data_IF_022506304833
#
_entry.id   IF_022506304833
#
_cell.length_a   1.000
_cell.length_b   1.000
_cell.length_c   1.000
_cell.angle_alpha   90.00
_cell.angle_beta   90.00
_cell.angle_gamma   90.00
#
_symmetry.space_group_name_H-M   'P 1'
#
loop_
_entity.id
_entity.type
_entity.pdbx_description
1 polymer ?
#
# COMPACT_ATOMS: atom_id res chain seq x y z
N UNK A 1 -3.87 -13.79 -14.41
CA UNK A 1 -5.50 -13.40 -13.70
C UNK A 1 -5.08 -11.06 -13.71
N UNK A 2 -6.00 -10.34 -13.83
CA UNK A 2 -6.37 -9.29 -13.65
C UNK A 2 -6.71 -9.15 -12.33
N UNK A 3 -6.23 -8.35 -11.26
CA UNK A 3 -6.93 -7.75 -10.26
C UNK A 3 -7.23 -5.63 -10.63
N UNK A 4 -8.00 -5.67 -9.89
CA UNK A 4 -8.05 -3.95 -9.29
C UNK A 4 -7.86 -3.68 -8.42
N UNK A 5 -7.39 -2.59 -7.82
CA UNK A 5 -7.39 -2.41 -6.40
C UNK A 5 -7.69 -0.98 -6.41
N UNK A 6 -9.05 -0.81 -5.56
CA UNK A 6 -9.43 0.44 -5.03
C UNK A 6 -9.45 0.63 -3.53
N UNK A 7 -8.68 1.58 -3.27
CA UNK A 7 -8.67 2.86 -2.17
C UNK A 7 -10.10 3.73 -2.25
N UNK A 8 -10.98 3.44 -1.02
CA UNK A 8 -12.27 4.14 -1.01
C UNK A 8 -11.80 4.56 0.37
N UNK A 9 -12.36 5.35 1.21
CA UNK A 9 -12.90 6.13 2.76
C UNK A 9 -13.02 5.09 3.38
N UNK A 10 -13.84 4.01 3.08
CA UNK A 10 -14.01 2.78 3.91
C UNK A 10 -12.92 1.68 3.90
N UNK A 11 -12.46 0.79 2.76
CA UNK A 11 -11.89 0.32 3.12
C UNK A 11 -10.98 -0.29 1.63
N UNK A 12 -10.05 -0.81 1.33
CA UNK A 12 -9.35 -0.92 0.11
C UNK A 12 -9.82 -2.41 -0.05
N UNK A 13 -10.35 -2.56 -1.46
CA UNK A 13 -11.02 -3.36 -2.22
C UNK A 13 -10.18 -4.03 -3.20
N UNK A 14 -9.79 -5.27 -3.20
CA UNK A 14 -9.32 -6.28 -4.40
C UNK A 14 -9.76 -6.70 -5.26
N UNK A 15 -10.15 -6.44 -6.41
CA UNK A 15 -11.58 -7.66 -7.17
C UNK A 15 -10.26 -8.36 -8.12
N UNK A 16 -11.08 -9.28 -7.39
CA UNK A 16 -10.22 -10.15 -9.07
C UNK A 16 -10.89 -11.30 -9.66
N UNK A 17 -10.40 -11.21 -11.24
CA UNK A 17 -11.35 -11.72 -11.98
C UNK A 17 -10.34 -13.23 -12.22
N UNK A 18 -11.04 -14.46 -11.97
CA UNK A 18 -11.13 -15.58 -12.77
C UNK A 18 -12.40 -15.54 -13.91
N UNK A 19 -13.59 -16.62 -13.48
CA UNK A 19 -14.26 -16.90 -14.63
C UNK A 19 -15.81 -15.55 -14.34
N UNK A 20 -15.34 -15.21 -12.80
CA UNK A 20 -15.82 -13.96 -12.43
C UNK A 20 -15.44 -13.01 -11.27
N UNK A 21 -15.87 -11.76 -10.97
CA UNK A 21 -15.25 -11.12 -10.23
C UNK A 21 -15.24 -11.25 -8.80
N UNK A 22 -14.60 -11.36 -7.74
CA UNK A 22 -14.57 -12.01 -6.56
C UNK A 22 -14.27 -10.27 -5.68
N UNK A 23 -14.50 -9.81 -4.62
CA UNK A 23 -13.81 -8.55 -4.04
C UNK A 23 -14.16 -9.27 -2.64
N UNK A 24 -12.82 -8.78 -2.16
CA UNK A 24 -12.47 -8.69 -0.73
C UNK A 24 -11.93 -7.31 -0.50
N UNK A 25 -12.43 -6.97 0.87
CA UNK A 25 -11.90 -6.06 1.62
C UNK A 25 -11.10 -5.51 2.50
N UNK A 26 -9.74 -4.79 2.82
CA UNK A 26 -9.04 -4.84 3.77
C UNK A 26 -8.89 -3.44 4.01
N UNK A 27 -8.21 -3.74 5.42
CA UNK A 27 -7.68 -1.72 6.30
C UNK A 27 -9.48 -1.56 6.47
N UNK A 28 -10.52 -2.42 6.76
CA UNK A 28 -11.33 -1.53 7.41
C UNK A 28 -11.41 -0.67 8.46
N UNK A 29 -11.92 0.14 8.60
CA UNK A 29 -11.64 1.59 9.61
C UNK A 29 -10.55 2.09 9.85
N UNK A 30 -9.63 1.49 9.28
CA UNK A 30 -8.20 2.18 8.99
C UNK A 30 -8.49 3.66 7.93
N UNK A 31 -9.53 4.07 7.75
CA UNK A 31 -9.86 5.14 6.40
C UNK A 31 -7.91 5.14 5.11
N UNK A 32 -8.10 4.05 4.38
CA UNK A 32 -7.05 3.61 3.27
C UNK A 32 -7.48 5.27 2.54
N UNK A 33 -6.27 5.78 2.18
CA UNK A 33 -6.14 6.95 1.39
C UNK A 33 -5.70 6.78 0.37
N UNK A 34 -4.25 6.22 -0.06
CA UNK A 34 -3.89 5.66 -1.08
C UNK A 34 -3.06 4.17 -1.27
N UNK A 35 -2.74 3.64 -2.39
CA UNK A 35 -2.10 2.35 -2.40
C UNK A 35 -1.08 2.67 -3.54
N UNK A 36 0.14 1.95 -3.79
CA UNK A 36 0.96 1.12 -4.73
C UNK A 36 1.15 -0.48 -4.49
N UNK A 37 1.61 -0.52 -5.85
CA UNK A 37 2.26 -1.80 -6.19
C UNK A 37 3.89 -1.78 -6.57
N UNK A 38 4.30 -2.72 -6.56
CA UNK A 38 6.02 -2.74 -6.42
C UNK A 38 5.90 -3.74 -8.09
N UNK A 39 6.04 -3.16 -9.02
CA UNK A 39 5.93 -3.80 -10.59
C UNK A 39 6.61 -4.58 -10.83
N UNK A 40 8.18 -4.84 -9.68
CA UNK A 40 9.28 -5.86 -10.16
C UNK A 40 8.67 -7.11 -9.30
N UNK A 41 7.49 -7.08 -7.94
CA UNK A 41 7.34 -8.01 -7.43
C UNK A 41 6.08 -7.89 -7.46
N UNK A 42 4.44 -8.02 -7.94
CA UNK A 42 3.20 -7.12 -7.42
C UNK A 42 2.57 -8.27 -6.21
N UNK A 43 3.39 -9.02 -6.24
CA UNK A 43 2.69 -10.02 -4.70
C UNK A 43 3.15 -8.39 -3.75
N UNK A 44 3.67 -7.25 -3.55
CA UNK A 44 4.38 -6.20 -2.58
C UNK A 44 3.29 -5.70 -2.94
N UNK A 45 2.48 -4.71 -2.06
CA UNK A 45 1.63 -4.06 -2.18
C UNK A 45 1.84 -2.83 -0.90
N UNK A 46 1.87 -1.62 -0.78
CA UNK A 46 1.62 -0.64 0.19
C UNK A 46 0.41 -0.04 0.11
N UNK A 47 -0.15 0.57 1.70
CA UNK A 47 -1.43 1.74 1.29
C UNK A 47 -1.04 2.57 2.74
N UNK A 48 -1.53 3.62 2.25
CA UNK A 48 -1.06 4.65 3.34
C UNK A 48 -2.50 4.84 3.78
N UNK A 49 -2.78 5.54 4.82
CA UNK A 49 -4.02 5.92 5.86
C UNK A 49 -4.00 6.81 6.78
N UNK A 50 -5.08 7.05 6.71
CA UNK A 50 -5.44 8.75 7.47
C UNK A 50 -4.72 8.99 8.66
N UNK A 51 -4.85 7.65 9.37
CA UNK A 51 -4.23 7.68 10.93
C UNK A 51 -3.79 6.60 11.60
N UNK A 52 -3.39 5.68 10.53
CA UNK A 52 -2.47 4.41 11.36
C UNK A 52 -1.90 4.25 10.39
N UNK A 53 -0.85 5.35 9.84
CA UNK A 53 0.46 5.17 8.89
C UNK A 53 0.43 4.44 8.05
N UNK A 54 1.63 3.93 7.16
CA UNK A 54 1.56 2.91 6.33
C UNK A 54 1.59 1.07 6.28
N UNK A 55 0.94 0.89 5.85
CA UNK A 55 0.61 -0.86 5.82
C UNK A 55 1.23 -1.33 4.49
N UNK A 56 1.78 -3.06 4.63
CA UNK A 56 2.34 -3.42 3.59
C UNK A 56 1.21 -4.98 3.55
N UNK A 57 1.49 -5.26 2.36
CA UNK A 57 1.24 -6.83 1.98
C UNK A 57 2.83 -7.69 1.10
N UNK A 58 2.95 -8.53 1.51
CA UNK A 58 3.76 -9.19 0.65
C UNK A 58 3.02 -10.69 0.04
N UNK A 59 1.82 -10.80 0.25
CA UNK A 59 1.26 -12.14 -0.77
C UNK A 59 0.15 -11.26 -1.51
N UNK A 60 -0.17 -10.29 -2.12
CA UNK A 60 -0.96 -9.49 -3.35
C UNK A 60 -2.24 -9.34 -2.57
N UNK A 61 -1.82 -8.92 -1.53
CA UNK A 61 -2.88 -8.04 -0.66
C UNK A 61 -3.71 -9.22 0.36
N UNK A 62 -3.68 -9.86 0.52
CA UNK A 62 -4.68 -10.74 1.62
C UNK A 62 -4.02 -10.81 3.01
N UNK A 63 -3.18 -10.31 3.26
CA UNK A 63 -2.82 -10.23 4.35
C UNK A 63 -1.96 -8.69 4.53
N UNK A 64 -2.35 -8.03 5.38
CA UNK A 64 -1.38 -6.57 5.76
C UNK A 64 -0.75 -5.80 7.00
N UNK A 65 0.28 -5.58 6.96
CA UNK A 65 0.60 -5.35 8.22
C UNK A 65 1.20 -3.82 8.12
N UNK A 66 1.70 -3.26 9.30
CA UNK A 66 2.65 -2.28 9.32
C UNK A 66 4.27 -2.66 8.71
N UNK A 67 4.12 -1.22 8.44
CA UNK A 67 5.48 -0.96 7.65
C UNK A 67 6.72 -0.92 9.07
N UNK A 68 6.30 -0.76 10.25
CA UNK A 68 7.34 -0.39 11.04
C UNK A 68 7.52 0.91 11.38
N UNK A 69 8.81 1.09 12.41
CA UNK A 69 8.65 2.83 12.80
C UNK A 69 9.63 3.36 12.11
N UNK A 70 9.70 2.95 10.50
CA UNK A 70 10.47 3.87 9.30
C UNK A 70 9.87 4.88 8.85
N UNK A 71 8.65 5.11 9.42
CA UNK A 71 7.27 6.05 8.88
C UNK A 71 6.90 6.66 10.35
N UNK A 72 7.06 7.56 11.44
CA UNK A 72 6.51 7.54 12.23
C UNK A 72 5.74 8.91 11.89
N UNK A 73 5.07 8.90 11.13
CA UNK A 73 4.11 9.33 10.87
C UNK A 73 2.51 9.35 10.57
N UNK A 74 1.32 9.28 11.50
CA UNK A 74 -0.09 8.52 11.02
C UNK A 74 -0.58 8.85 9.89
N UNK A 75 -0.44 9.94 9.42
CA UNK A 75 -0.97 10.58 8.28
C UNK A 75 -0.53 10.12 6.96
N UNK A 76 -0.72 9.46 6.18
CA UNK A 76 -0.27 9.02 4.61
C UNK A 76 -0.84 9.00 3.64
N UNK A 77 -0.63 10.11 2.71
CA UNK A 77 -1.55 11.09 1.69
C UNK A 77 -1.43 10.34 0.28
N UNK A 78 0.10 9.83 -0.41
CA UNK A 78 0.99 9.25 -0.89
C UNK A 78 1.38 8.29 -0.94
N UNK A 79 1.57 7.33 -1.36
CA UNK A 79 2.65 6.26 -1.75
C UNK A 79 3.11 6.11 -3.43
N UNK A 80 4.31 6.09 -3.09
CA UNK A 80 4.87 5.29 -4.72
C UNK A 80 5.73 4.07 -4.53
N UNK A 81 6.34 3.98 -5.54
CA UNK A 81 7.52 2.59 -5.43
C UNK A 81 8.00 2.57 -6.52
N UNK A 82 9.49 3.08 -6.17
CA UNK A 82 10.86 3.75 -7.18
C UNK A 82 10.83 2.15 -8.07
N UNK A 83 10.78 2.48 -9.62
CA UNK A 83 11.48 1.74 -10.77
C UNK A 83 12.75 1.30 -10.81
N UNK A 84 13.35 1.97 -10.23
CA UNK A 84 15.37 2.16 -10.44
C UNK A 84 16.17 1.83 -9.35
N UNK A 85 15.65 2.24 -8.02
CA UNK A 85 16.37 2.01 -6.96
C UNK A 85 16.26 0.76 -6.53
N UNK A 86 16.94 -0.13 -5.78
CA UNK A 86 16.56 -1.37 -4.48
C UNK A 86 17.56 -1.43 -3.09
N UNK A 87 17.03 -1.51 -2.55
CA UNK A 87 17.49 -1.74 -1.45
C UNK A 87 16.88 -3.47 -0.71
N UNK A 88 17.51 -4.34 -0.36
CA UNK A 88 17.11 -5.11 0.29
C UNK A 88 16.38 -6.37 -0.74
N UNK A 89 16.38 -6.02 -1.59
CA UNK A 89 15.27 -6.53 -2.46
C UNK A 89 13.96 -6.07 -2.80
N UNK A 90 13.86 -4.97 -2.09
CA UNK A 90 12.91 -4.12 -2.33
C UNK A 90 12.61 -3.15 -3.35
N UNK A 91 11.73 -2.57 -4.14
CA UNK A 91 11.66 -1.52 -4.45
C UNK A 91 11.22 -0.51 -3.75
N UNK A 92 12.64 0.98 -3.64
CA UNK A 92 12.37 2.34 -3.06
C UNK A 92 10.95 2.48 -2.83
N UNK A 93 10.45 2.67 -1.36
CA UNK A 93 9.04 3.33 -1.31
C UNK A 93 9.25 4.86 -0.94
N UNK A 94 8.22 5.83 -1.40
CA UNK A 94 8.29 6.94 -0.81
C UNK A 94 7.05 7.24 -0.43
N UNK A 95 6.93 7.85 0.36
CA UNK A 95 5.04 7.83 1.36
C UNK A 95 6.07 9.59 1.60
N UNK A 96 4.40 10.00 1.00
CA UNK A 96 4.08 11.63 1.53
C UNK A 96 3.14 11.72 2.80
N UNK A 97 3.66 12.49 3.36
CA UNK A 97 2.57 13.18 4.83
C UNK A 97 1.93 14.19 5.02
N UNK A 98 0.58 14.21 5.84
CA UNK A 98 0.63 15.41 5.93
C UNK A 98 0.42 15.65 7.92
N UNK A 99 1.38 16.57 8.19
CA UNK A 99 1.71 17.92 7.47
C UNK A 99 2.64 17.71 6.50
N UNK A 100 3.13 18.28 5.43
CA UNK A 100 4.09 17.99 4.12
C UNK A 100 5.21 17.77 4.24
N UNK A 101 5.88 16.28 4.51
CA UNK A 101 7.45 15.82 4.42
C UNK A 101 6.82 14.49 3.12
N UNK A 102 8.34 13.88 2.94
CA UNK A 102 8.58 12.65 2.18
C UNK A 102 9.60 11.88 2.78
N UNK A 103 9.19 11.28 2.90
CA UNK A 103 10.09 10.00 3.28
C UNK A 103 10.37 9.04 2.68
N UNK A 104 11.48 8.50 2.21
CA UNK A 104 11.86 7.61 1.57
C UNK A 104 12.65 6.29 2.09
N UNK A 105 12.50 4.83 1.83
CA UNK A 105 13.18 4.02 2.31
C UNK A 105 14.45 3.80 1.90
N UNK A 106 15.91 3.59 3.07
CA UNK A 106 16.75 3.38 2.42
C UNK A 106 16.87 1.84 1.18
#
# INVERSE_FOLDING_TARGET
MVGIIVVTRAALLIARRTSTWTIDAHLGGLSPECVAVDLRSPAKLYCGTARDGLFRSRDSGRNWEPVGPGIDHPMITAVDVGHAGQADGFGIVYAGTEPSAVFRSD
#
